data_IF_676540781451
#
_entry.id   IF_676540781451
#
_cell.length_a   1.000
_cell.length_b   1.000
_cell.length_c   1.000
_cell.angle_alpha   90.00
_cell.angle_beta   90.00
_cell.angle_gamma   90.00
#
_symmetry.space_group_name_H-M   'P 1'
#
loop_
_entity.id
_entity.type
_entity.pdbx_description
1 polymer ?
#
# COMPACT_ATOMS: atom_id res chain seq x y z
N UNK A 1 -0.65 27.55 35.03
CA UNK A 1 -0.77 27.96 33.66
C UNK A 1 -0.08 26.57 33.16
N UNK A 2 -1.52 25.54 32.96
CA UNK A 2 -0.85 24.30 32.40
C UNK A 2 -1.50 24.25 31.21
N UNK A 3 -2.53 25.00 30.39
CA UNK A 3 -3.20 25.24 29.09
C UNK A 3 -2.40 25.16 27.53
N UNK A 4 -1.11 26.18 27.80
CA UNK A 4 -0.55 26.15 27.08
C UNK A 4 0.96 24.97 26.36
N UNK A 5 1.54 24.80 27.76
CA UNK A 5 2.28 23.40 26.87
C UNK A 5 1.64 22.51 26.79
N UNK A 6 0.11 22.13 26.73
CA UNK A 6 -0.63 20.64 26.55
C UNK A 6 -1.02 21.36 25.32
N UNK A 7 -0.83 22.45 24.74
CA UNK A 7 -1.48 22.97 23.60
C UNK A 7 -0.43 22.57 22.61
N UNK A 8 0.94 22.90 22.98
CA UNK A 8 2.63 22.86 22.06
C UNK A 8 2.43 21.16 22.18
N UNK A 9 2.80 20.40 22.73
CA UNK A 9 2.76 19.11 22.89
C UNK A 9 1.76 18.25 21.66
N UNK A 10 0.43 19.19 21.98
CA UNK A 10 -0.70 18.08 21.18
C UNK A 10 -0.31 18.43 19.69
N UNK A 11 0.05 19.91 18.93
CA UNK A 11 0.37 20.76 17.77
C UNK A 11 1.62 19.57 17.02
N UNK A 12 2.68 19.34 18.22
CA UNK A 12 3.85 18.47 18.11
C UNK A 12 3.63 17.12 17.70
N UNK A 13 2.50 16.34 18.46
CA UNK A 13 1.96 14.84 18.09
C UNK A 13 1.25 14.98 16.75
N UNK A 14 0.29 15.77 16.55
CA UNK A 14 -0.11 16.25 15.60
C UNK A 14 0.99 16.07 14.24
N UNK A 15 1.91 17.03 14.27
CA UNK A 15 2.77 17.16 13.20
C UNK A 15 3.73 15.99 12.91
N UNK A 16 4.13 15.32 14.28
CA UNK A 16 4.87 13.76 13.98
C UNK A 16 3.77 12.73 13.51
N UNK A 17 2.73 12.73 13.18
CA UNK A 17 1.76 11.89 13.04
C UNK A 17 1.67 12.02 11.49
N UNK A 18 1.54 13.29 10.95
CA UNK A 18 1.68 13.61 9.48
C UNK A 18 2.98 13.66 8.98
N UNK A 19 3.73 13.77 9.50
CA UNK A 19 5.57 13.38 8.74
C UNK A 19 5.45 12.00 8.92
N UNK A 20 4.54 11.20 9.65
CA UNK A 20 4.78 9.65 9.69
C UNK A 20 4.00 9.13 8.40
N UNK A 21 2.56 9.95 8.41
CA UNK A 21 2.04 9.21 7.50
C UNK A 21 2.91 9.94 5.76
N UNK A 22 3.20 11.40 5.68
CA UNK A 22 3.73 11.40 4.23
C UNK A 22 4.56 10.55 4.47
N UNK A 23 6.02 9.81 5.16
CA UNK A 23 7.15 9.49 4.93
C UNK A 23 6.50 7.78 4.88
N UNK A 24 4.93 7.37 5.28
CA UNK A 24 4.50 6.13 4.48
C UNK A 24 4.16 6.17 3.10
N UNK A 25 3.78 7.47 2.73
CA UNK A 25 2.91 7.22 1.65
C UNK A 25 3.90 7.42 0.55
N UNK A 26 5.13 8.25 0.96
CA UNK A 26 6.31 8.41 -0.08
C UNK A 26 6.68 6.82 -0.42
N UNK A 27 6.92 6.02 0.68
CA UNK A 27 7.05 4.99 0.61
C UNK A 27 6.36 3.82 -0.17
N UNK A 28 5.20 4.13 -0.14
CA UNK A 28 4.07 3.57 -1.19
C UNK A 28 4.10 3.42 -1.91
N UNK A 29 4.41 4.84 -2.66
CA UNK A 29 4.83 5.42 -3.81
C UNK A 29 6.31 4.88 -4.87
N UNK A 30 6.96 5.05 -3.99
CA UNK A 30 8.42 4.51 -4.34
C UNK A 30 8.09 2.90 -4.53
N UNK A 31 7.77 2.00 -3.47
CA UNK A 31 6.93 0.41 -3.94
C UNK A 31 6.32 0.15 -5.32
N UNK A 32 5.32 1.19 -5.36
CA UNK A 32 4.61 1.18 -6.75
C UNK A 32 5.16 1.51 -7.83
N UNK A 33 5.98 2.55 -7.92
CA UNK A 33 7.34 3.14 -8.86
C UNK A 33 7.77 1.57 -9.35
N UNK A 34 8.34 0.85 -8.25
CA UNK A 34 9.48 0.32 -8.20
C UNK A 34 8.63 -1.23 -9.17
N UNK A 35 7.44 -1.77 -8.75
CA UNK A 35 6.56 -2.47 -9.44
C UNK A 35 6.02 -2.16 -10.69
N UNK A 36 5.38 -0.95 -11.15
CA UNK A 36 5.34 -0.96 -12.56
C UNK A 36 6.89 -1.17 -13.46
N UNK A 37 7.94 -0.36 -12.94
CA UNK A 37 8.86 -0.56 -13.78
C UNK A 37 9.85 -1.76 -13.62
N UNK A 38 9.99 -2.28 -12.87
CA UNK A 38 10.72 -3.72 -12.99
C UNK A 38 9.97 -5.16 -12.71
N UNK A 39 8.76 -4.72 -12.18
CA UNK A 39 7.86 -5.88 -11.81
C UNK A 39 8.77 -6.47 -10.22
N UNK A 40 9.29 -6.06 -9.35
CA UNK A 40 10.22 -6.28 -7.98
C UNK A 40 10.40 -5.30 -7.37
N UNK A 41 10.32 -5.46 -6.50
CA UNK A 41 10.78 -4.92 -5.48
C UNK A 41 11.74 -5.50 -4.29
N UNK A 42 12.99 -5.22 -3.22
CA UNK A 42 13.61 -5.36 -2.36
C UNK A 42 12.93 -4.50 -1.40
N UNK A 43 12.85 -5.45 0.15
CA UNK A 43 13.05 -5.05 1.25
C UNK A 43 13.66 -5.94 2.07
N UNK A 44 14.03 -5.05 3.62
CA UNK A 44 14.82 -5.71 4.29
C UNK A 44 13.59 -6.03 4.98
N UNK A 45 13.69 -7.63 5.65
CA UNK A 45 13.33 -8.07 7.02
C UNK A 45 13.60 -7.97 7.83
N UNK A 46 12.90 -7.79 9.42
CA UNK A 46 13.30 -7.74 10.50
C UNK A 46 14.79 -8.17 11.31
N UNK A 47 14.67 -9.65 10.81
CA UNK A 47 15.93 -10.11 10.70
C UNK A 47 17.45 -10.16 9.86
N UNK A 48 17.01 -8.81 9.33
CA UNK A 48 18.11 -8.40 8.24
C UNK A 48 18.36 -8.98 6.97
N UNK A 49 17.11 -9.97 6.69
CA UNK A 49 17.46 -10.56 5.53
C UNK A 49 16.89 -9.52 4.21
N UNK A 50 17.41 -9.23 3.27
CA UNK A 50 17.23 -9.02 1.83
C UNK A 50 15.74 -9.89 1.20
N UNK A 51 14.56 -9.53 1.28
CA UNK A 51 14.09 -10.12 0.41
C UNK A 51 13.63 -9.49 -0.75
N UNK A 52 13.50 -10.15 -2.14
CA UNK A 52 13.12 -9.71 -3.13
C UNK A 52 11.37 -10.10 -3.51
N UNK A 53 10.63 -9.11 -3.76
CA UNK A 53 9.43 -9.76 -3.72
C UNK A 53 8.95 -9.61 -5.04
N UNK A 54 8.10 -9.91 -6.08
CA UNK A 54 8.04 -10.17 -7.51
C UNK A 54 6.46 -10.16 -8.00
N UNK A 55 6.38 -9.10 -8.63
CA UNK A 55 4.87 -8.79 -9.60
C UNK A 55 4.51 -10.62 -9.84
N UNK A 56 3.34 -11.12 -10.06
CA UNK A 56 3.29 -13.03 -9.81
C UNK A 56 3.38 -12.44 -11.56
N UNK A 57 4.43 -13.47 -12.11
CA UNK A 57 4.48 -13.79 -13.95
C UNK A 57 3.15 -14.02 -14.44
N UNK A 58 2.00 -14.60 -13.55
CA UNK A 58 0.78 -14.90 -14.04
C UNK A 58 -0.06 -14.46 -13.16
N UNK A 59 -0.92 -13.67 -13.69
CA UNK A 59 -2.32 -12.59 -13.17
C UNK A 59 -3.16 -13.42 -13.91
N UNK A 60 -3.93 -14.38 -13.59
CA UNK A 60 -5.70 -14.68 -13.99
C UNK A 60 -6.50 -13.36 -13.22
N UNK A 61 -6.75 -13.00 -14.48
CA UNK A 61 -8.01 -12.07 -13.93
C UNK A 61 -9.18 -12.58 -14.42
N UNK A 62 -10.66 -12.87 -13.82
CA UNK A 62 -11.70 -13.06 -13.80
C UNK A 62 -12.51 -12.12 -13.34
N UNK A 63 -13.66 -11.27 -15.28
CA UNK A 63 -14.36 -10.52 -14.75
C UNK A 63 -15.81 -10.85 -15.08
N UNK A 64 -16.76 -10.57 -13.71
CA UNK A 64 -18.23 -10.90 -14.01
C UNK A 64 -18.94 -9.98 -14.28
N UNK A 65 -20.17 -9.69 -14.99
CA UNK A 65 -21.06 -8.84 -15.00
C UNK A 65 -21.90 -9.34 -15.17
N UNK A 66 -22.86 -8.57 -13.89
CA UNK A 66 -24.08 -8.94 -13.52
C UNK A 66 -24.92 -7.38 -13.95
N UNK A 67 -26.06 -7.98 -14.60
CA UNK A 67 -27.10 -6.96 -14.80
C UNK A 67 -28.35 -6.89 -14.18
N UNK A 68 -28.76 -6.28 -13.08
CA UNK A 68 -30.07 -7.05 -12.49
C UNK A 68 -31.09 -5.92 -12.27
N UNK A 69 -32.42 -5.60 -13.63
CA UNK A 69 -33.06 -5.09 -13.79
C UNK A 69 -32.27 -3.57 -14.18
N UNK A 70 -32.11 -2.72 -13.46
CA UNK A 70 -31.40 -1.10 -13.83
C UNK A 70 -30.33 -0.93 -13.03
N UNK A 71 -29.65 -1.92 -12.38
CA UNK A 71 -28.30 -2.37 -11.28
C UNK A 71 -27.09 -2.91 -12.33
N UNK A 72 -26.03 -2.58 -12.67
CA UNK A 72 -25.14 -2.60 -12.77
C UNK A 72 -23.88 -3.33 -12.06
N UNK A 73 -23.42 -4.60 -11.70
CA UNK A 73 -22.38 -4.63 -10.70
C UNK A 73 -21.31 -5.42 -11.61
N UNK A 74 -20.19 -4.72 -11.44
CA UNK A 74 -18.83 -5.61 -12.25
C UNK A 74 -18.05 -6.40 -11.05
N UNK A 75 -17.97 -7.77 -11.19
CA UNK A 75 -17.15 -7.97 -10.08
C UNK A 75 -15.75 -8.24 -10.55
N UNK A 76 -14.52 -8.07 -9.97
CA UNK A 76 -13.25 -7.95 -10.34
C UNK A 76 -12.63 -9.00 -9.59
N UNK A 77 -12.27 -10.22 -10.17
CA UNK A 77 -11.55 -11.03 -9.27
C UNK A 77 -10.12 -11.11 -10.01
N UNK A 78 -9.15 -10.98 -8.86
CA UNK A 78 -7.70 -11.48 -9.42
C UNK A 78 -6.90 -12.25 -8.65
N UNK A 79 -6.27 -13.45 -9.25
CA UNK A 79 -5.61 -14.62 -8.50
C UNK A 79 -4.28 -14.57 -9.38
N UNK A 80 -3.09 -15.40 -8.42
CA UNK A 80 -2.04 -15.40 -8.72
C UNK A 80 -1.33 -16.55 -7.87
N UNK A 81 -0.58 -17.13 -8.13
CA UNK A 81 0.71 -18.40 -7.93
C UNK A 81 1.54 -17.75 -7.51
N UNK A 82 2.48 -17.63 -6.49
CA UNK A 82 4.04 -17.36 -6.15
C UNK A 82 4.24 -18.42 -6.83
N UNK A 83 5.77 -18.75 -7.72
CA UNK A 83 6.31 -19.42 -8.17
C UNK A 83 7.54 -19.46 -6.73
N UNK A 84 7.44 -20.60 -6.93
CA UNK A 84 8.65 -21.47 -5.88
C UNK A 84 9.86 -22.05 -6.61
#
# INVERSE_FOLDING_TARGET
MFGQERLEQTERYAREQELTANEAATELEKLAEALRTTGSFDFLQDDRTYVQAHIPSYITMNSEYVQKKQTHTVRLTFSWLEQK
#
